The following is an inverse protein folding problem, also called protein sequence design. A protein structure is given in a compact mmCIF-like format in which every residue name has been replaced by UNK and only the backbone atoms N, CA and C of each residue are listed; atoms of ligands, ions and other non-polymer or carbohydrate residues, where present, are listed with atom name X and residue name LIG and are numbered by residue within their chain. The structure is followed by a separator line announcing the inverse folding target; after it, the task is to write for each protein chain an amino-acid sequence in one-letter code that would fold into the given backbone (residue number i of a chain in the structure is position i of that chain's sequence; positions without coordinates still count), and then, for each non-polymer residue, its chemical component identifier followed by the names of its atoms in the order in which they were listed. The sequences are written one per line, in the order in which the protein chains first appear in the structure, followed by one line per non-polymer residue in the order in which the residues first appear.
data_IF_848053860443
#
_entry.id   IF_848053860443
#
_cell.length_a   1.000
_cell.length_b   1.000
_cell.length_c   1.000
_cell.angle_alpha   90.00
_cell.angle_beta   90.00
_cell.angle_gamma   90.00
#
_symmetry.space_group_name_H-M   'P 1'
#
loop_
_entity.id
_entity.type
_entity.pdbx_description
1 polymer ?
#
# COMPACT_ATOMS: atom_id res chain seq x y z
N UNK A 1 15.24 -6.36 5.67
CA UNK A 1 15.13 -5.42 4.56
C UNK A 1 14.72 -4.19 5.03
N UNK A 2 15.22 -2.85 4.60
CA UNK A 2 14.90 -1.45 4.99
C UNK A 2 14.19 -0.60 4.18
N UNK A 3 12.74 -0.38 4.99
CA UNK A 3 11.93 0.36 4.69
C UNK A 3 12.36 2.13 4.52
N UNK A 4 12.21 2.76 3.59
CA UNK A 4 12.54 3.90 3.12
C UNK A 4 10.96 4.41 3.70
N UNK A 5 10.88 5.43 4.34
CA UNK A 5 9.79 6.36 4.80
C UNK A 5 9.88 7.64 4.21
N UNK A 6 8.72 8.56 4.10
CA UNK A 6 8.46 9.75 2.99
C UNK A 6 9.48 10.84 4.74
N UNK A 7 9.03 10.37 5.87
CA UNK A 7 8.76 11.77 7.00
C UNK A 7 7.89 10.26 8.07
N UNK A 8 8.06 10.64 8.97
CA UNK A 8 7.62 10.26 10.03
C UNK A 8 6.17 9.86 10.43
N UNK A 9 5.15 10.43 9.69
CA UNK A 9 3.79 10.24 9.26
C UNK A 9 3.38 8.85 8.26
N UNK A 10 4.34 8.75 7.42
CA UNK A 10 4.21 8.08 6.44
C UNK A 10 5.03 6.36 7.22
N UNK A 11 5.48 6.78 8.17
CA UNK A 11 6.08 5.49 8.71
C UNK A 11 5.06 5.15 9.87
N UNK A 12 4.49 5.78 10.91
CA UNK A 12 3.60 5.34 11.94
C UNK A 12 2.19 5.17 10.73
N UNK A 13 2.02 5.45 10.27
CA UNK A 13 0.47 5.33 9.09
C UNK A 13 0.54 3.36 8.78
N UNK A 14 2.18 3.27 8.49
CA UNK A 14 2.32 2.13 7.42
C UNK A 14 2.53 1.40 8.98
N UNK A 15 3.19 1.30 10.27
CA UNK A 15 3.35 0.59 11.14
C UNK A 15 1.66 -0.23 11.69
N UNK A 16 1.06 1.54 11.60
CA UNK A 16 -0.59 1.44 12.03
C UNK A 16 -1.37 0.04 11.55
N UNK A 17 -0.88 0.61 9.82
CA UNK A 17 -1.19 -0.82 9.09
C UNK A 17 -0.89 -2.13 8.86
N UNK A 18 0.22 -2.07 9.72
CA UNK A 18 0.72 -3.73 10.20
C UNK A 18 0.28 -3.96 11.42
N UNK A 19 -0.17 -3.18 12.33
CA UNK A 19 -0.66 -3.65 13.34
C UNK A 19 -1.97 -4.40 13.70
N UNK A 20 -2.77 -3.40 12.93
CA UNK A 20 -4.21 -3.80 12.02
C UNK A 20 -4.09 -5.31 11.64
N UNK A 21 -3.01 -5.16 10.89
CA UNK A 21 -3.21 -6.67 9.83
C UNK A 21 -2.86 -8.14 11.28
N UNK A 22 -2.46 -7.98 12.17
CA UNK A 22 -2.10 -8.86 13.29
C UNK A 22 -1.13 -9.98 12.86
N UNK A 23 -0.25 -9.35 12.45
CA UNK A 23 0.77 -10.43 11.88
C UNK A 23 1.16 -11.11 12.62
N UNK A 24 1.86 -12.45 12.56
CA UNK A 24 3.10 -12.66 13.65
C UNK A 24 4.76 -11.77 13.77
N UNK A 25 5.39 -12.24 14.15
CA UNK A 25 6.71 -12.04 13.80
C UNK A 25 7.45 -13.26 13.11
N UNK A 26 6.33 -14.13 12.68
CA UNK A 26 7.16 -15.25 12.40
C UNK A 26 7.19 -14.81 10.65
N UNK A 27 6.21 -13.82 9.99
CA UNK A 27 5.43 -14.12 9.23
C UNK A 27 5.92 -12.71 8.52
N UNK A 28 6.17 -11.87 9.04
CA UNK A 28 7.19 -10.62 9.07
C UNK A 28 8.59 -11.04 8.90
N UNK A 29 9.35 -12.23 9.36
CA UNK A 29 10.53 -12.49 8.61
C UNK A 29 11.09 -13.34 7.99
N UNK A 30 9.72 -14.18 7.53
CA UNK A 30 9.59 -14.52 6.41
C UNK A 30 8.40 -15.15 5.31
N UNK A 31 8.19 -14.10 4.98
CA UNK A 31 6.62 -13.42 4.50
C UNK A 31 6.98 -14.31 3.13
N UNK A 32 4.98 -14.81 3.12
CA UNK A 32 5.50 -15.82 1.44
C UNK A 32 5.32 -14.45 0.37
N UNK A 33 4.90 -14.91 -0.52
CA UNK A 33 5.17 -14.40 -2.11
C UNK A 33 3.68 -13.66 -1.64
N UNK A 34 2.74 -14.14 -1.17
CA UNK A 34 1.34 -12.55 -1.23
C UNK A 34 1.75 -11.95 0.24
N UNK A 35 2.48 -12.23 0.85
CA UNK A 35 2.73 -11.18 2.29
C UNK A 35 3.37 -10.10 1.51
N UNK A 36 4.22 -10.70 0.86
CA UNK A 36 5.48 -9.71 0.12
C UNK A 36 4.67 -8.61 -0.35
N UNK A 37 3.39 -8.88 -1.10
CA UNK A 37 2.79 -8.18 -2.09
C UNK A 37 1.38 -7.21 -1.14
N UNK A 38 1.12 -8.13 0.08
CA UNK A 38 -0.05 -7.02 0.73
C UNK A 38 0.74 -5.83 1.99
N UNK A 39 2.33 -6.45 2.56
CA UNK A 39 2.54 -5.40 2.44
C UNK A 39 3.20 -4.43 1.75
N UNK A 40 3.50 -4.39 0.72
CA UNK A 40 3.79 -3.62 -0.49
C UNK A 40 2.89 -2.64 -1.14
N UNK A 41 1.55 -3.23 -0.80
CA UNK A 41 0.21 -2.65 -0.67
C UNK A 41 -0.32 -1.92 0.31
N UNK A 42 0.34 -2.09 1.11
CA UNK A 42 0.47 -1.46 2.80
C UNK A 42 1.21 -0.36 2.94
N UNK A 43 2.17 -0.37 2.57
CA UNK A 43 3.16 0.32 2.08
C UNK A 43 3.03 1.89 1.62
N UNK A 44 2.49 1.13 0.37
CA UNK A 44 1.93 2.41 -0.86
C UNK A 44 1.08 3.24 -0.54
N UNK A 45 -0.12 2.61 0.22
CA UNK A 45 -1.21 3.57 0.66
C UNK A 45 -1.27 4.37 1.61
N UNK A 46 0.11 3.67 2.87
CA UNK A 46 0.37 4.71 3.91
C UNK A 46 0.76 5.95 3.90
N UNK A 47 1.65 6.25 2.45
CA UNK A 47 1.95 7.47 1.96
C UNK A 47 0.97 8.32 2.00
N UNK A 48 -0.46 8.48 1.51
CA UNK A 48 -1.14 9.32 1.28
C UNK A 48 -2.37 9.10 2.07
N UNK A 49 -1.94 8.47 3.55
CA UNK A 49 -3.62 8.62 4.22
C UNK A 49 -4.42 9.64 4.83
N UNK A 50 -3.25 11.04 5.07
CA UNK A 50 -3.48 12.28 5.16
C UNK A 50 -4.70 12.59 4.01
N UNK A 51 -3.89 12.26 2.63
CA UNK A 51 -4.98 12.50 1.26
C UNK A 51 -6.30 12.07 1.29
N UNK A 52 -6.53 10.12 1.45
CA UNK A 52 -7.84 9.82 1.82
C UNK A 52 -8.38 10.44 2.76
N UNK A 53 -8.00 10.81 3.96
CA UNK A 53 -9.43 11.75 5.17
C UNK A 53 -9.12 12.75 4.48
N UNK A 54 -8.84 13.54 3.73
CA UNK A 54 -8.93 15.07 2.96
C UNK A 54 -9.59 14.76 2.24
N UNK A 55 -9.94 14.10 0.99
CA UNK A 55 -10.51 14.01 -0.21
C UNK A 55 -11.61 12.62 -0.46
N UNK A 56 -11.31 11.81 0.71
CA UNK A 56 -12.11 10.65 0.97
C UNK A 56 -13.29 10.56 2.32
N UNK A 57 -13.00 11.58 3.03
CA UNK A 57 -13.36 11.75 4.54
C UNK A 57 -13.04 10.40 5.64
N UNK A 58 -12.16 9.79 4.93
CA UNK A 58 -11.91 8.12 5.97
C UNK A 58 -9.97 8.24 5.56
N UNK A 59 -9.39 7.65 6.12
CA UNK A 59 -8.19 6.61 5.48
C UNK A 59 -8.41 5.47 5.07
N UNK A 60 -7.73 4.60 4.48
CA UNK A 60 -7.70 3.13 4.84
C UNK A 60 -7.39 2.48 6.13
N UNK A 61 -7.64 1.27 6.58
CA UNK A 61 -7.03 0.97 7.72
C UNK A 61 -7.45 -1.10 7.21
N UNK A 62 -7.25 -1.59 8.07
CA UNK A 62 -6.93 -3.42 8.05
C UNK A 62 -8.05 -4.05 9.08
N UNK A 63 -8.67 -4.90 8.04
CA UNK A 63 -9.81 -5.42 9.10
C UNK A 63 -8.99 -6.82 9.52
N UNK A 64 -8.56 -7.35 10.35
CA UNK A 64 -7.63 -8.80 10.86
C UNK A 64 -9.21 -9.53 11.62
N UNK A 65 -10.04 -10.12 10.44
CA UNK A 65 -11.14 -11.23 10.98
C UNK A 65 -10.27 -12.73 10.84
N UNK A 66 -11.04 -13.28 9.60
CA UNK A 66 -10.41 -15.01 9.46
C UNK A 66 -9.30 -14.33 8.12
N UNK A 67 -9.36 -13.80 7.66
CA UNK A 67 -8.55 -12.80 6.39
C UNK A 67 -8.04 -11.76 6.27
N UNK A 68 -7.18 -11.25 5.98
CA UNK A 68 -6.88 -9.74 5.93
C UNK A 68 -8.06 -8.78 4.49
N UNK A 69 -8.84 -8.41 5.16
CA UNK A 69 -9.54 -7.17 4.55
C UNK A 69 -8.87 -5.84 5.08
N UNK A 70 -9.43 -4.67 3.54
CA UNK A 70 -9.08 -3.77 4.13
C UNK A 70 -10.61 -2.90 4.05
N UNK A 71 -10.96 -1.52 5.35
CA UNK A 71 -12.27 -1.13 5.62
C UNK A 71 -11.32 0.31 4.86
N UNK A 72 -12.06 1.54 4.67
CA UNK A 72 -12.26 2.92 4.24
C UNK A 72 -12.52 2.91 3.13
N UNK A 73 -12.14 3.84 2.09
CA UNK A 73 -12.47 4.18 0.74
C UNK A 73 -12.26 3.31 -0.14
N UNK A 74 -12.74 2.00 -0.13
CA UNK A 74 -12.77 0.54 -0.65
C UNK A 74 -13.36 1.08 -1.98
N UNK A 75 -14.13 1.70 -2.27
CA UNK A 75 -14.38 1.89 -3.38
C UNK A 75 -13.98 2.44 -4.89
N UNK A 76 -12.32 2.97 -4.21
CA UNK A 76 -11.60 2.79 -4.96
C UNK A 76 -10.50 1.86 -5.57
N UNK A 77 -10.72 0.60 -4.93
CA UNK A 77 -10.43 -0.57 -4.47
C UNK A 77 -11.12 -1.03 -6.05
N UNK A 78 -11.84 -0.80 -6.79
CA UNK A 78 -12.75 -1.18 -7.37
C UNK A 78 -12.07 -1.54 -9.18
N UNK A 79 -12.34 -2.59 -9.64
CA UNK A 79 -11.75 -2.41 -11.43
C UNK A 79 -11.96 -1.82 -12.18
N UNK A 80 -13.27 -0.61 -11.86
CA UNK A 80 -13.54 0.07 -12.54
C UNK A 80 -12.76 1.58 -12.70
N UNK A 81 -11.98 1.63 -11.57
CA UNK A 81 -11.61 2.62 -11.07
C UNK A 81 -9.90 2.65 -12.13
N UNK A 82 -9.76 3.33 -13.01
CA UNK A 82 -8.39 3.13 -13.49
C UNK A 82 -7.15 3.41 -12.66
N UNK A 83 -6.19 4.09 -13.54
CA UNK A 83 -4.79 4.92 -13.25
C UNK A 83 -5.07 6.23 -12.21
N UNK A 84 -6.21 6.66 -12.56
CA UNK A 84 -6.49 7.87 -11.93
C UNK A 84 -5.87 9.38 -12.19
N UNK A 85 -6.01 10.39 -11.67
CA UNK A 85 -5.61 11.49 -11.88
C UNK A 85 -4.97 12.27 -10.96
N UNK A 86 -5.31 11.96 -9.62
CA UNK A 86 -4.24 12.74 -8.68
C UNK A 86 -2.94 11.51 -7.95
N UNK A 87 -2.24 12.05 -7.32
CA UNK A 87 -1.18 11.19 -6.36
C UNK A 87 -1.70 10.39 -5.69
N UNK A 88 -2.45 10.16 -5.25
CA UNK A 88 -2.76 9.44 -3.58
C UNK A 88 -3.91 7.69 -5.13
N UNK A 89 -3.87 8.54 -6.32
CA UNK A 89 -4.98 7.28 -6.85
C UNK A 89 -4.16 6.87 -7.98
N UNK A 90 -2.96 7.56 -8.64
CA UNK A 90 -2.03 6.85 -8.71
C UNK A 90 -1.19 5.80 -8.25
N UNK A 91 -0.72 6.44 -6.83
CA UNK A 91 -0.07 5.34 -6.41
C UNK A 91 -1.12 3.91 -5.94
N UNK A 92 -2.39 4.56 -5.35
CA UNK A 92 -3.09 2.99 -4.99
C UNK A 92 -3.23 2.57 -6.84
N UNK A 93 -3.61 2.65 -7.63
CA UNK A 93 -3.14 1.85 -8.83
C UNK A 93 -2.16 1.33 -8.80
N UNK A 94 -0.85 1.66 -8.06
CA UNK A 94 0.20 1.09 -8.55
C UNK A 94 0.20 -0.09 -7.49
N UNK A 95 0.03 0.21 -6.44
CA UNK A 95 -0.47 -0.80 -5.17
C UNK A 95 -0.85 -2.19 -5.01
N UNK A 96 -1.90 -1.77 -6.21
CA UNK A 96 -2.79 -2.62 -6.30
C UNK A 96 -2.39 -3.77 -8.02
N UNK A 97 -1.46 -3.13 -8.73
CA UNK A 97 -0.61 -3.78 -9.85
C UNK A 97 0.30 -5.45 -9.14
N UNK A 98 0.85 -4.20 -8.04
CA UNK A 98 1.77 -5.30 -7.18
C UNK A 98 1.06 -5.80 -6.19
N UNK A 99 0.15 -5.59 -6.00
CA UNK A 99 -0.82 -6.66 -5.09
C UNK A 99 -1.31 -7.87 -5.72
N UNK A 100 -1.93 -7.71 -6.96
CA UNK A 100 -2.02 -8.71 -7.94
C UNK A 100 -0.46 -9.74 -8.67
N UNK A 101 0.30 -9.36 -8.25
CA UNK A 101 1.80 -9.31 -8.73
C UNK A 101 2.59 -9.10 -10.24
N UNK A 102 1.18 -8.03 -10.78
CA UNK A 102 2.13 -7.35 -11.89
C UNK A 102 2.69 -6.22 -11.99
N UNK A 103 4.08 -6.79 -12.30
CA UNK A 103 5.23 -5.94 -11.99
C UNK A 103 5.96 -5.28 -13.19
N UNK A 104 5.12 -5.74 -14.29
CA UNK A 104 5.76 -5.71 -15.47
C UNK A 104 5.57 -4.15 -16.33
N UNK A 105 4.17 -3.62 -16.10
CA UNK A 105 4.20 -2.79 -16.37
C UNK A 105 3.72 -1.35 -15.37
N UNK A 106 4.53 -1.18 -14.41
CA UNK A 106 4.44 -0.15 -13.60
C UNK A 106 5.51 1.17 -13.95
N UNK A 107 4.71 1.65 -15.18
CA UNK A 107 5.30 3.05 -15.60
C UNK A 107 4.73 4.36 -14.33
N UNK A 108 5.15 4.76 -14.32
CA UNK A 108 5.08 5.96 -13.13
C UNK A 108 5.23 8.03 -13.67
N UNK A 109 4.52 8.55 -13.49
CA UNK A 109 4.60 10.12 -13.74
C UNK A 109 5.13 10.78 -12.70
N UNK A 110 5.02 9.50 -11.31
CA UNK A 110 5.06 10.42 -10.12
C UNK A 110 6.64 10.04 -9.64
N UNK A 111 7.32 11.25 -10.48
CA UNK A 111 9.29 11.44 -10.29
C UNK A 111 9.24 11.58 -8.32
N UNK A 112 8.31 12.36 -7.50
CA UNK A 112 8.45 12.77 -6.57
C UNK A 112 8.41 11.47 -5.44
N UNK A 113 7.87 10.12 -5.97
CA UNK A 113 7.51 9.10 -5.13
C UNK A 113 7.85 8.10 -5.70
N UNK A 114 8.65 8.06 -6.38
CA UNK A 114 10.09 6.98 -7.15
C UNK A 114 10.63 6.19 -6.20
N UNK A 115 11.34 6.53 -5.53
CA UNK A 115 12.31 5.75 -4.32
C UNK A 115 10.92 4.53 -3.60
N UNK A 116 10.30 4.95 -3.41
CA UNK A 116 9.12 4.37 -2.12
C UNK A 116 8.08 3.32 -3.41
N UNK A 117 8.04 3.70 -4.53
CA UNK A 117 7.38 2.88 -5.66
C UNK A 117 8.36 1.57 -5.68
N UNK A 118 9.67 2.22 -6.10
CA UNK A 118 11.26 0.74 -6.03
C UNK A 118 11.27 0.35 -4.98
N UNK A 119 10.96 0.98 -3.84
CA UNK A 119 11.01 0.02 -2.44
C UNK A 119 9.69 -1.16 -2.44
N UNK A 120 8.44 -0.72 -2.58
CA UNK A 120 7.46 -1.33 -2.77
C UNK A 120 7.80 -2.66 -4.10
N UNK A 121 8.23 -2.47 -4.80
CA UNK A 121 8.33 -3.16 -6.30
C UNK A 121 9.45 -4.49 -5.31
N UNK A 122 10.72 -4.12 -4.86
CA UNK A 122 11.48 -4.63 -4.31
C UNK A 122 11.02 -5.95 -3.44
N UNK A 123 10.11 -5.00 -2.57
CA UNK A 123 9.66 -5.92 -1.66
C UNK A 123 8.77 -7.19 -2.09
N UNK A 124 7.91 -7.05 -3.37
CA UNK A 124 7.27 -8.08 -3.93
C UNK A 124 8.18 -9.14 -4.70
N UNK A 125 9.66 -8.98 -5.13
CA UNK A 125 10.76 -9.55 -6.54
C UNK A 125 12.00 -9.09 -5.87
#
# INVERSE_FOLDING_TARGET
MEFIFKDHHHEDAYNQLIEEADLTEIELKQPSALLRRQLAFLYLIALFQDDYIHYEGEAFYVEAYEELSLGGPTYLLEACMGEGTYPHEQILYIAKKLLQGDVTDIHTSLEEYSSFIKCAIHLVG
#
